data_IF_726062847641
#
_entry.id   IF_726062847641
#
_cell.length_a   1.000
_cell.length_b   1.000
_cell.length_c   1.000
_cell.angle_alpha   90.00
_cell.angle_beta   90.00
_cell.angle_gamma   90.00
#
_symmetry.space_group_name_H-M   'P 1'
#
loop_
_entity.id
_entity.type
_entity.pdbx_description
1 polymer ?
#
# COMPACT_ATOMS: atom_id res chain seq x y z
N UNK A 1 12.82 17.36 19.63
CA UNK A 1 13.13 17.64 18.72
C UNK A 1 11.92 17.33 17.81
N UNK A 2 11.89 18.49 16.52
CA UNK A 2 10.45 18.17 15.64
C UNK A 2 11.38 17.06 14.63
N UNK A 3 10.56 16.33 14.66
CA UNK A 3 10.46 14.78 13.49
C UNK A 3 10.71 15.60 11.81
N UNK A 4 11.87 14.48 11.45
CA UNK A 4 11.83 14.99 10.23
C UNK A 4 11.35 14.29 8.85
N UNK A 5 10.85 14.22 8.07
CA UNK A 5 10.35 13.28 7.60
C UNK A 5 11.25 13.29 5.85
N UNK A 6 11.29 11.99 4.94
CA UNK A 6 11.05 12.19 3.63
C UNK A 6 9.96 11.22 3.56
N UNK A 7 9.93 11.66 1.42
CA UNK A 7 8.40 11.42 1.26
C UNK A 7 8.42 10.87 0.04
N UNK A 8 8.44 9.16 -0.08
CA UNK A 8 8.83 8.62 -1.38
C UNK A 8 7.40 8.40 -2.14
N UNK A 9 6.91 9.08 -3.35
CA UNK A 9 5.87 9.53 -4.15
C UNK A 9 4.86 10.54 -3.50
N UNK A 10 5.33 11.99 -3.22
CA UNK A 10 5.13 12.89 -2.95
C UNK A 10 3.71 13.44 -3.59
N UNK A 11 3.63 13.33 -4.58
CA UNK A 11 1.94 13.69 -5.48
C UNK A 11 1.06 12.75 -6.12
N UNK A 12 1.25 12.10 -5.34
CA UNK A 12 0.52 10.47 -5.26
C UNK A 12 -0.61 11.25 -4.14
N UNK A 13 -1.36 10.40 -4.01
CA UNK A 13 -2.71 10.30 -3.29
C UNK A 13 -2.33 10.19 -1.46
N UNK A 14 -1.43 9.39 -1.31
CA UNK A 14 -1.16 9.16 -0.03
C UNK A 14 0.43 10.00 0.23
N UNK A 15 1.04 10.76 -0.94
CA UNK A 15 2.41 11.49 -0.48
C UNK A 15 1.64 12.94 -0.47
N UNK A 16 0.52 13.48 -1.19
CA UNK A 16 -0.45 14.59 -0.67
C UNK A 16 -0.75 14.91 0.75
N UNK A 17 -1.39 13.81 1.17
CA UNK A 17 -2.42 13.84 2.59
C UNK A 17 -0.94 13.52 3.49
N UNK A 18 0.14 12.90 3.18
CA UNK A 18 1.17 13.23 4.17
C UNK A 18 1.62 14.70 4.13
N UNK A 19 1.76 15.15 3.00
CA UNK A 19 1.84 16.72 3.12
C UNK A 19 1.46 17.42 3.84
N UNK A 20 0.16 17.44 3.71
CA UNK A 20 -1.28 18.27 4.66
C UNK A 20 -1.28 17.51 6.25
N UNK A 21 -0.71 16.49 6.81
CA UNK A 21 -0.57 16.25 7.80
C UNK A 21 1.10 17.06 8.52
N UNK A 22 1.88 16.79 7.34
CA UNK A 22 3.08 17.51 7.72
C UNK A 22 3.26 18.80 8.16
N UNK A 23 2.42 19.62 7.29
CA UNK A 23 2.05 20.99 7.49
C UNK A 23 1.58 21.17 8.77
N UNK A 24 0.30 20.27 8.79
CA UNK A 24 -0.48 20.35 10.31
C UNK A 24 0.60 19.77 11.94
N UNK A 25 1.31 19.16 11.50
CA UNK A 25 2.25 19.01 12.57
C UNK A 25 3.56 19.77 12.88
N UNK A 26 3.67 20.67 11.41
CA UNK A 26 4.69 21.10 11.72
C UNK A 26 6.30 20.69 11.73
N UNK A 27 5.98 19.64 11.13
CA UNK A 27 7.05 18.46 10.76
C UNK A 27 7.89 19.02 9.45
N UNK A 28 9.20 18.81 9.82
CA UNK A 28 9.93 19.08 8.75
C UNK A 28 10.42 18.12 7.30
N UNK A 29 10.26 18.69 6.10
CA UNK A 29 10.28 17.86 5.08
C UNK A 29 11.26 17.52 4.37
N UNK A 30 12.99 16.63 4.63
CA UNK A 30 13.85 16.86 3.98
C UNK A 30 14.12 16.78 2.69
N UNK A 31 13.07 15.46 2.48
CA UNK A 31 13.06 15.02 0.78
C UNK A 31 11.45 14.60 0.37
N UNK A 32 11.69 15.14 -1.20
CA UNK A 32 10.44 14.44 -1.77
C UNK A 32 10.29 14.25 -3.09
N UNK A 33 10.00 12.76 -3.46
CA UNK A 33 10.02 12.12 -4.66
C UNK A 33 8.69 12.30 -5.84
N UNK A 34 9.27 12.00 -6.93
CA UNK A 34 8.04 11.53 -7.61
C UNK A 34 8.59 10.75 -9.20
N UNK A 35 7.55 10.67 -10.24
CA UNK A 35 8.12 9.74 -11.17
C UNK A 35 8.42 10.92 -12.23
N UNK A 36 6.99 11.94 -12.81
CA UNK A 36 7.77 12.73 -14.13
C UNK A 36 6.36 13.92 -13.70
N UNK A 37 5.93 13.80 -12.56
CA UNK A 37 4.95 15.84 -12.05
C UNK A 37 5.93 16.76 -11.95
N UNK A 38 6.16 16.95 -12.69
CA UNK A 38 7.62 18.81 -12.57
C UNK A 38 6.29 19.66 -11.78
N UNK A 39 5.16 19.81 -12.52
CA UNK A 39 4.48 21.46 -12.07
C UNK A 39 4.08 21.15 -10.19
N UNK A 40 3.55 19.87 -9.93
CA UNK A 40 3.17 19.76 -8.46
C UNK A 40 4.68 19.26 -7.76
N UNK A 41 5.42 18.83 -8.33
CA UNK A 41 6.64 19.40 -7.74
C UNK A 41 7.16 20.54 -6.95
N UNK A 42 7.20 21.22 -8.35
CA UNK A 42 7.71 22.54 -8.14
C UNK A 42 6.85 23.47 -6.78
N UNK A 43 5.32 23.15 -6.81
CA UNK A 43 4.57 23.46 -6.02
C UNK A 43 4.77 23.50 -4.41
N UNK A 44 5.64 21.86 -4.15
CA UNK A 44 5.82 21.04 -2.90
C UNK A 44 7.03 21.88 -2.27
N UNK A 45 8.11 21.45 -3.62
CA UNK A 45 9.22 22.53 -3.58
C UNK A 45 9.28 23.87 -2.79
N UNK A 46 8.37 24.86 -3.44
CA UNK A 46 8.33 26.31 -2.65
C UNK A 46 7.21 26.52 -1.55
N UNK A 47 6.73 25.53 -1.05
CA UNK A 47 5.66 25.37 -0.21
C UNK A 47 6.26 24.49 1.41
N UNK A 48 7.56 23.71 1.21
CA UNK A 48 7.87 22.67 1.33
C UNK A 48 9.79 22.83 1.81
N UNK A 49 10.15 23.38 1.19
CA UNK A 49 11.44 24.05 0.96
C UNK A 49 12.46 22.61 1.28
N UNK A 50 12.23 21.39 0.88
CA UNK A 50 13.05 20.28 1.01
C UNK A 50 14.79 19.99 0.57
N UNK A 51 15.37 19.78 1.15
CA UNK A 51 16.80 19.96 0.81
C UNK A 51 16.71 19.17 -0.48
N UNK A 52 16.39 18.19 -0.97
CA UNK A 52 15.96 17.16 -1.75
C UNK A 52 14.83 16.89 -2.42
N UNK A 53 15.14 17.04 -3.95
CA UNK A 53 13.89 17.07 -4.57
C UNK A 53 14.41 15.73 -5.46
N UNK A 54 13.20 14.53 -5.89
CA UNK A 54 13.90 13.30 -7.16
C UNK A 54 12.60 13.47 -7.72
N UNK A 55 13.16 13.31 -9.24
CA UNK A 55 12.00 12.63 -10.24
C UNK A 55 12.93 11.54 -10.51
N UNK A 56 12.18 10.56 -10.60
CA UNK A 56 12.52 9.09 -11.50
C UNK A 56 12.65 9.18 -12.66
N UNK A 57 11.72 10.11 -13.70
CA UNK A 57 12.44 10.40 -15.26
C UNK A 57 13.39 11.75 -14.95
N UNK A 58 13.89 11.51 -16.17
CA UNK A 58 15.21 12.00 -16.03
C UNK A 58 15.11 13.51 -17.23
N UNK A 59 14.12 13.47 -17.86
CA UNK A 59 13.86 14.88 -18.52
C UNK A 59 12.89 15.68 -18.01
N UNK A 60 12.39 15.36 -17.21
CA UNK A 60 11.61 15.95 -15.93
C UNK A 60 11.64 16.24 -14.94
N UNK A 61 12.85 15.73 -14.48
CA UNK A 61 14.22 16.32 -13.54
C UNK A 61 14.91 17.39 -13.87
N UNK A 62 15.30 17.54 -15.59
CA UNK A 62 16.00 18.61 -16.04
C UNK A 62 15.31 19.84 -16.20
N UNK A 63 14.09 19.66 -16.35
CA UNK A 63 12.99 20.85 -16.48
C UNK A 63 12.67 21.28 -15.10
N UNK A 64 12.01 20.02 -14.11
CA UNK A 64 12.10 21.14 -12.61
C UNK A 64 13.29 21.53 -11.80
N UNK A 65 14.84 21.46 -12.26
CA UNK A 65 15.81 21.48 -11.88
C UNK A 65 16.21 23.19 -12.38
N UNK A 66 15.56 23.30 -13.82
CA UNK A 66 15.41 24.80 -14.40
C UNK A 66 14.08 26.29 -13.78
N UNK A 67 13.06 25.50 -13.85
CA UNK A 67 12.24 25.78 -12.74
C UNK A 67 12.44 26.56 -10.80
N UNK A 68 13.08 25.47 -10.99
CA UNK A 68 13.28 26.14 -9.09
C UNK A 68 14.95 26.59 -8.95
N UNK A 69 15.74 26.80 -10.15
CA UNK A 69 16.71 27.30 -9.66
C UNK A 69 17.05 28.46 -8.73
N UNK A 70 15.97 29.35 -8.64
CA UNK A 70 15.92 30.31 -7.41
C UNK A 70 15.68 29.82 -6.01
N UNK A 71 16.01 28.42 -5.86
CA UNK A 71 15.44 28.17 -4.41
C UNK A 71 16.65 26.91 -3.81
N UNK A 72 17.11 26.77 -2.96
CA UNK A 72 18.22 25.97 -2.09
C UNK A 72 17.83 24.45 -1.85
N UNK A 73 16.79 24.05 -3.25
CA UNK A 73 16.30 22.70 -3.06
C UNK A 73 17.07 22.08 -4.20
N UNK A 74 17.93 20.90 -3.61
CA UNK A 74 18.86 20.19 -4.51
C UNK A 74 17.76 19.13 -5.68
N UNK A 75 18.08 19.13 -6.75
CA UNK A 75 17.01 18.13 -7.62
C UNK A 75 18.22 17.21 -8.25
N UNK A 76 17.61 16.22 -8.09
CA UNK A 76 18.24 14.79 -8.44
C UNK A 76 17.22 13.60 -9.48
N UNK A 77 17.79 13.72 -10.82
CA UNK A 77 17.06 12.24 -11.43
C UNK A 77 17.37 10.79 -11.54
N UNK A 78 16.74 10.17 -12.06
CA UNK A 78 16.82 8.74 -12.29
C UNK A 78 16.22 7.64 -10.65
N UNK A 79 16.88 6.46 -10.60
CA UNK A 79 16.66 5.48 -9.78
C UNK A 79 17.66 5.62 -8.18
N UNK A 80 18.45 6.64 -8.75
CA UNK A 80 20.05 6.75 -7.70
C UNK A 80 19.16 7.85 -6.89
N UNK A 81 18.80 8.82 -7.28
CA UNK A 81 18.02 9.69 -6.32
C UNK A 81 16.84 9.48 -5.37
N UNK A 82 16.24 8.24 -5.84
CA UNK A 82 15.07 7.80 -4.75
C UNK A 82 15.76 7.14 -3.69
N UNK A 83 16.85 6.42 -3.98
CA UNK A 83 17.70 6.04 -2.87
C UNK A 83 18.26 6.82 -2.21
N UNK A 84 18.99 7.87 -2.38
CA UNK A 84 19.28 9.27 -1.83
C UNK A 84 18.35 9.52 -0.76
N UNK A 85 17.08 10.16 -1.66
CA UNK A 85 15.99 10.68 -0.58
C UNK A 85 15.53 9.42 0.43
N UNK A 86 15.84 8.07 0.15
CA UNK A 86 14.98 6.98 0.92
C UNK A 86 16.17 6.68 2.24
N UNK A 87 17.07 7.36 2.16
CA UNK A 87 18.48 7.16 3.05
C UNK A 87 19.39 8.50 3.63
N UNK A 88 18.35 9.67 2.78
CA UNK A 88 19.30 11.05 3.71
C UNK A 88 19.46 11.57 4.99
N UNK A 89 20.14 11.95 5.56
CA UNK A 89 20.22 11.70 6.47
C UNK A 89 20.05 12.49 7.77
N UNK A 90 18.93 13.58 7.06
CA UNK A 90 18.35 14.46 8.09
C UNK A 90 16.96 13.88 8.43
N UNK A 91 16.44 12.97 7.69
CA UNK A 91 15.16 12.05 8.01
C UNK A 91 14.93 11.31 8.94
N UNK A 92 14.62 11.34 10.20
CA UNK A 92 14.02 10.09 11.01
C UNK A 92 13.10 8.82 10.23
N UNK A 93 12.63 9.39 9.54
CA UNK A 93 11.17 8.77 9.17
C UNK A 93 11.03 9.12 7.86
N UNK A 94 11.33 7.37 6.88
CA UNK A 94 10.43 7.74 5.52
C UNK A 94 9.21 7.13 5.21
N UNK A 95 8.28 8.21 4.57
CA UNK A 95 7.15 7.34 4.28
C UNK A 95 7.04 6.74 2.44
N UNK A 96 6.80 5.94 2.50
CA UNK A 96 6.91 4.77 1.32
C UNK A 96 5.51 4.80 0.44
N UNK A 97 4.96 5.96 -0.16
CA UNK A 97 4.18 6.32 -0.91
C UNK A 97 4.01 6.10 -2.51
N UNK A 98 4.97 4.97 -2.95
CA UNK A 98 4.96 4.94 -4.36
C UNK A 98 4.17 3.32 -4.22
N UNK A 99 4.24 3.48 -5.82
CA UNK A 99 2.97 2.27 -5.94
C UNK A 99 3.97 0.96 -6.61
N UNK A 100 4.04 -0.34 -6.37
CA UNK A 100 4.22 -1.41 -7.44
C UNK A 100 6.16 -1.73 -6.62
N UNK A 101 6.70 -2.47 -7.33
CA UNK A 101 7.76 -3.05 -6.78
C UNK A 101 8.83 -2.03 -6.45
N UNK A 102 8.72 -0.99 -7.21
CA UNK A 102 9.86 0.64 -6.98
C UNK A 102 10.33 0.44 -5.64
N UNK A 103 9.15 0.19 -4.96
CA UNK A 103 9.36 1.21 -3.22
C UNK A 103 10.24 0.12 -2.70
N UNK A 104 10.54 -1.32 -3.04
CA UNK A 104 11.46 -2.32 -1.99
C UNK A 104 12.94 -2.08 -1.80
N UNK A 105 13.26 -1.71 -2.95
CA UNK A 105 15.18 -1.50 -2.67
C UNK A 105 14.96 -0.21 -1.72
N UNK A 106 14.28 1.22 -2.28
CA UNK A 106 14.39 2.32 -1.29
C UNK A 106 14.20 2.00 0.44
N UNK A 107 13.03 0.99 0.71
CA UNK A 107 12.34 0.64 1.85
C UNK A 107 13.72 -0.44 2.83
N UNK A 108 14.29 -0.55 1.35
CA UNK A 108 15.19 -1.56 2.38
C UNK A 108 16.57 -0.86 2.46
N UNK A 109 17.04 0.19 1.58
CA UNK A 109 17.99 1.05 2.12
C UNK A 109 17.70 2.09 3.41
N UNK A 110 16.64 2.53 3.37
CA UNK A 110 16.11 3.03 4.35
C UNK A 110 16.19 2.57 5.91
N UNK A 111 15.71 1.15 5.70
CA UNK A 111 15.40 0.02 6.76
C UNK A 111 17.26 -0.27 7.11
N UNK A 112 18.37 -0.43 6.65
CA UNK A 112 19.60 -0.18 6.81
C UNK A 112 20.10 1.09 7.48
N UNK A 113 19.39 2.14 7.11
CA UNK A 113 20.02 3.12 7.77
C UNK A 113 18.75 3.31 9.16
N UNK A 114 18.61 2.44 9.91
CA UNK A 114 17.72 2.38 10.98
C UNK A 114 16.06 3.68 11.12
N UNK A 115 16.11 3.93 10.07
CA UNK A 115 14.68 4.76 9.94
C UNK A 115 13.61 4.53 10.09
N UNK A 116 12.59 4.87 10.91
CA UNK A 116 10.98 4.20 10.99
C UNK A 116 10.61 4.45 9.61
N UNK A 117 9.72 3.22 9.15
CA UNK A 117 9.36 3.21 7.68
C UNK A 117 7.72 3.26 8.17
N UNK A 118 7.38 4.36 7.83
CA UNK A 118 5.82 4.82 7.46
C UNK A 118 5.11 3.96 6.52
N UNK A 119 4.66 2.73 6.14
CA UNK A 119 4.71 2.23 5.26
C UNK A 119 2.89 2.01 4.53
N UNK A 120 3.16 2.67 3.56
CA UNK A 120 1.85 2.55 2.27
C UNK A 120 2.19 1.83 1.62
N UNK A 121 3.22 1.49 0.59
CA UNK A 121 3.46 0.44 -0.60
C UNK A 121 3.30 -0.82 -0.07
N UNK A 122 2.40 -0.84 0.25
CA UNK A 122 1.88 -2.93 0.38
C UNK A 122 2.77 -4.21 -0.20
N UNK A 123 3.12 -3.30 -1.77
CA UNK A 123 3.92 -4.30 -2.56
C UNK A 123 5.23 -4.65 -1.82
N UNK A 124 5.59 -3.73 -1.39
CA UNK A 124 6.69 -4.03 -0.07
C UNK A 124 6.42 -5.49 0.37
N UNK A 125 5.88 -5.72 1.78
CA UNK A 125 5.17 -6.71 1.94
C UNK A 125 4.63 -7.66 1.44
N UNK A 126 3.98 -7.58 0.10
CA UNK A 126 3.43 -8.15 -0.53
C UNK A 126 4.59 -9.36 -1.09
N UNK A 127 5.28 -8.74 -1.50
CA UNK A 127 6.05 -9.58 -2.83
C UNK A 127 7.88 -9.85 -1.45
N UNK A 128 8.13 -9.04 -0.66
CA UNK A 128 9.73 -9.34 0.20
C UNK A 128 8.74 -9.09 1.51
N UNK A 129 8.04 -9.61 2.32
CA UNK A 129 7.42 -9.48 3.25
C UNK A 129 8.45 -10.07 4.58
N UNK A 130 8.96 -11.33 3.90
CA UNK A 130 9.87 -11.94 5.33
C UNK A 130 11.23 -10.96 5.13
N UNK A 131 11.61 -10.96 3.99
CA UNK A 131 13.13 -10.39 3.93
C UNK A 131 13.04 -8.72 4.38
N UNK A 132 11.72 -7.89 4.44
CA UNK A 132 11.90 -6.92 4.88
C UNK A 132 11.82 -6.78 5.89
N UNK A 133 10.78 -7.69 6.78
CA UNK A 133 10.44 -7.60 8.14
C UNK A 133 11.74 -8.58 9.02
N UNK A 134 12.58 -9.21 8.53
CA UNK A 134 13.88 -9.79 8.66
C UNK A 134 15.13 -8.64 9.18
N UNK A 135 14.75 -7.87 7.93
CA UNK A 135 15.61 -6.62 7.59
C UNK A 135 15.45 -5.63 8.89
N UNK A 136 14.43 -5.41 9.53
CA UNK A 136 13.58 -4.43 10.11
C UNK A 136 13.90 -4.43 11.65
N UNK A 137 13.94 -6.12 11.97
CA UNK A 137 14.21 -6.57 12.74
C UNK A 137 15.64 -6.68 13.19
N UNK A 138 16.33 -6.91 12.31
CA UNK A 138 17.98 -7.02 12.25
C UNK A 138 18.76 -5.51 12.81
N UNK A 139 17.89 -4.69 11.93
CA UNK A 139 18.39 -3.36 12.00
C UNK A 139 18.33 -2.68 13.37
N UNK A 140 16.88 -2.88 13.87
CA UNK A 140 15.88 -2.24 15.01
C UNK A 140 15.14 -0.97 14.61
N UNK A 141 14.57 -1.17 13.19
CA UNK A 141 14.20 -0.23 12.54
C UNK A 141 12.56 -0.53 12.63
N UNK A 142 11.79 0.43 12.82
CA UNK A 142 10.48 0.42 13.47
C UNK A 142 9.72 0.62 11.80
N UNK A 143 8.46 -0.02 11.64
CA UNK A 143 7.34 -0.61 10.37
C UNK A 143 6.13 -0.56 11.08
N UNK A 144 6.04 1.10 10.91
CA UNK A 144 4.33 1.53 11.28
C UNK A 144 3.35 1.44 10.18
N UNK A 145 2.31 0.65 10.10
CA UNK A 145 1.91 0.84 8.80
C UNK A 145 0.45 2.43 8.45
N UNK A 146 0.69 2.65 7.23
CA UNK A 146 -0.02 3.96 6.41
C UNK A 146 -1.62 2.91 6.26
N UNK A 147 -1.48 1.54 5.54
CA UNK A 147 -2.37 1.30 5.34
C UNK A 147 -3.73 1.45 5.94
N UNK A 148 -5.00 1.44 5.84
CA UNK A 148 -6.47 1.89 6.86
C UNK A 148 -6.52 0.79 7.87
N UNK A 149 -6.66 -0.45 7.36
CA UNK A 149 -6.74 -1.70 7.89
C UNK A 149 -5.51 -2.09 8.84
N UNK A 150 -4.27 -2.30 8.15
CA UNK A 150 -3.20 -2.31 8.66
C UNK A 150 -2.85 -1.65 10.16
N UNK A 151 -2.95 0.06 9.92
CA UNK A 151 -3.19 0.68 10.62
C UNK A 151 -3.76 0.57 11.86
N UNK A 152 -5.34 -0.04 11.50
CA UNK A 152 -6.14 -0.19 12.91
C UNK A 152 -5.69 -1.24 13.63
N UNK A 153 -5.52 -2.36 12.60
CA UNK A 153 -4.94 -3.81 13.39
C UNK A 153 -3.96 -3.27 14.57
N UNK A 154 -2.62 -2.33 13.92
CA UNK A 154 -1.47 -1.86 14.67
C UNK A 154 -2.14 -1.65 16.23
N UNK A 155 -2.92 -0.66 15.58
CA UNK A 155 -3.79 0.31 16.77
C UNK A 155 -4.54 -0.77 18.31
N UNK A 156 -5.22 -2.01 17.55
CA UNK A 156 -6.15 -2.64 18.32
C UNK A 156 -4.84 -3.58 18.80
N UNK A 157 -3.64 -3.42 18.71
CA UNK A 157 -2.67 -4.55 18.96
C UNK A 157 -2.14 -3.93 20.24
N UNK A 158 -1.81 -2.20 20.22
CA UNK A 158 -1.71 -1.49 21.66
C UNK A 158 -1.75 -1.96 22.80
N UNK A 159 -0.80 -2.74 23.59
CA UNK A 159 -1.20 -3.33 24.61
C UNK A 159 -1.19 -4.63 24.41
N UNK A 160 -1.16 -5.73 23.56
CA UNK A 160 -1.22 -7.03 22.95
C UNK A 160 0.10 -7.54 23.61
N UNK A 161 0.43 -8.18 25.09
CA UNK A 161 1.91 -8.08 25.51
C UNK A 161 2.26 -9.54 24.57
N UNK A 162 1.87 -10.47 24.02
CA UNK A 162 2.13 -11.71 23.75
C UNK A 162 0.88 -11.97 22.52
N UNK A 163 1.73 -12.00 21.21
CA UNK A 163 1.23 -12.57 19.98
C UNK A 163 0.49 -13.88 20.03
N UNK A 164 0.46 -14.57 20.51
CA UNK A 164 -0.05 -15.72 21.38
C UNK A 164 -1.74 -15.64 21.69
N UNK A 165 -1.73 -14.50 22.02
CA UNK A 165 -3.17 -14.04 22.46
C UNK A 165 -4.08 -13.79 21.38
N UNK A 166 -3.56 -13.38 20.34
CA UNK A 166 -4.62 -13.30 19.04
C UNK A 166 -4.68 -14.42 18.31
N UNK A 167 -6.04 -14.38 18.32
CA UNK A 167 -6.80 -15.82 17.68
C UNK A 167 -6.81 -15.38 16.35
N UNK A 168 -7.36 -14.44 15.63
CA UNK A 168 -7.35 -14.12 14.36
C UNK A 168 -7.40 -12.36 14.26
N UNK A 169 -6.85 -12.05 13.02
CA UNK A 169 -6.99 -10.96 12.29
C UNK A 169 -8.18 -10.95 11.97
N UNK A 170 -9.06 -9.61 11.36
CA UNK A 170 -10.33 -9.63 11.01
C UNK A 170 -10.21 -8.28 9.70
N UNK A 171 -9.99 -8.36 8.22
CA UNK A 171 -10.00 -7.24 7.57
C UNK A 171 -11.17 -7.05 7.00
N UNK A 172 -11.75 -5.87 7.50
CA UNK A 172 -12.78 -5.44 6.72
C UNK A 172 -12.41 -4.41 5.40
N UNK A 173 -13.47 -4.45 4.74
CA UNK A 173 -13.39 -4.05 2.78
C UNK A 173 -14.89 -3.62 2.56
N UNK A 174 -15.04 -3.02 1.58
CA UNK A 174 -15.99 -2.02 1.26
C UNK A 174 -16.76 -2.93 -0.05
N UNK A 175 -16.04 -4.03 -0.45
CA UNK A 175 -16.97 -4.69 -1.51
C UNK A 175 -16.66 -4.24 -3.07
N UNK A 176 -15.88 -3.05 -3.22
CA UNK A 176 -15.88 -2.37 -3.93
C UNK A 176 -17.29 -2.00 -4.78
N UNK A 177 -16.99 -1.35 -5.75
CA UNK A 177 -18.38 -1.16 -6.78
C UNK A 177 -19.17 -2.14 -7.34
N UNK A 178 -18.77 -3.27 -7.57
CA UNK A 178 -19.99 -4.57 -8.12
C UNK A 178 -20.29 -5.35 -6.89
N UNK A 179 -20.07 -5.05 -5.62
CA UNK A 179 -20.57 -6.23 -4.40
C UNK A 179 -21.93 -6.21 -5.01
N UNK A 180 -22.60 -7.62 -4.44
CA UNK A 180 -23.71 -7.88 -4.71
C UNK A 180 -24.01 -8.80 -6.11
N UNK A 181 -23.09 -8.43 -7.21
CA UNK A 181 -22.69 -8.54 -8.62
C UNK A 181 -22.82 -9.90 -8.72
N UNK A 182 -23.17 -11.03 -9.24
CA UNK A 182 -22.48 -12.59 -9.70
C UNK A 182 -21.50 -12.00 -10.78
N UNK A 183 -20.97 -13.45 -10.69
CA UNK A 183 -19.69 -13.32 -12.01
C UNK A 183 -19.84 -12.99 -13.00
N UNK A 184 -21.19 -13.53 -14.07
CA UNK A 184 -21.72 -13.24 -15.20
C UNK A 184 -21.97 -11.51 -15.72
N UNK A 185 -22.45 -10.97 -14.01
CA UNK A 185 -22.80 -9.41 -14.34
C UNK A 185 -21.41 -8.80 -14.61
N UNK A 186 -20.57 -9.23 -13.58
CA UNK A 186 -19.16 -8.57 -13.70
C UNK A 186 -18.08 -8.57 -14.65
N UNK A 187 -18.40 -9.66 -15.07
CA UNK A 187 -17.40 -9.69 -16.86
C UNK A 187 -17.78 -8.13 -17.79
N UNK A 188 -19.41 -7.77 -17.30
CA UNK A 188 -19.79 -6.73 -18.36
C UNK A 188 -19.40 -5.87 -18.41
N UNK A 189 -18.99 -5.50 -16.88
CA UNK A 189 -18.22 -4.14 -16.37
C UNK A 189 -17.25 -3.88 -17.22
N UNK A 190 -17.50 -2.18 -17.34
CA UNK A 190 -16.28 -1.25 -17.99
C UNK A 190 -15.36 -0.80 -17.08
N UNK A 191 -14.61 -0.24 -17.60
CA UNK A 191 -13.29 0.72 -16.69
C UNK A 191 -13.78 1.37 -15.98
N UNK A 192 -14.59 2.31 -16.33
CA UNK A 192 -15.56 3.54 -16.45
C UNK A 192 -16.00 2.64 -14.90
N UNK A 193 -16.73 1.82 -15.17
CA UNK A 193 -17.43 1.01 -13.42
C UNK A 193 -16.86 0.88 -12.97
N UNK A 194 -15.43 0.41 -12.91
CA UNK A 194 -14.21 -0.03 -12.05
C UNK A 194 -13.86 1.10 -11.39
N UNK A 195 -14.02 2.01 -11.93
CA UNK A 195 -13.36 3.14 -11.26
C UNK A 195 -14.28 4.22 -10.34
N UNK A 196 -15.03 3.56 -10.23
CA UNK A 196 -16.59 4.24 -9.31
C UNK A 196 -16.38 3.13 -8.09
N UNK A 197 -15.28 3.60 -7.23
CA UNK A 197 -15.62 3.48 -5.73
C UNK A 197 -16.31 3.77 -4.91
N UNK A 198 -17.20 3.75 -3.70
CA UNK A 198 -18.04 3.72 -3.13
C UNK A 198 -17.80 4.68 -2.26
N UNK A 199 -16.51 4.51 -1.46
CA UNK A 199 -16.23 5.80 -0.11
C UNK A 199 -14.83 6.17 -0.21
N UNK A 200 -14.28 6.07 -1.24
CA UNK A 200 -12.43 6.18 -1.15
C UNK A 200 -12.01 6.72 -3.05
N UNK A 201 -11.58 8.19 -2.79
CA UNK A 201 -11.03 8.81 -3.73
C UNK A 201 -9.72 8.30 -4.14
N UNK A 202 -8.91 7.19 -5.08
CA UNK A 202 -7.98 6.24 -4.70
C UNK A 202 -7.37 6.35 -6.44
N UNK A 203 -6.09 6.17 -6.17
CA UNK A 203 -5.65 5.86 -7.83
C UNK A 203 -6.42 5.03 -8.62
N UNK A 204 -5.91 4.99 -9.74
CA UNK A 204 -6.79 3.91 -10.76
C UNK A 204 -6.27 2.46 -10.62
N UNK A 205 -5.37 2.43 -10.36
CA UNK A 205 -4.42 0.63 -10.63
C UNK A 205 -5.41 0.28 -8.90
N UNK A 206 -5.14 0.71 -7.90
CA UNK A 206 -5.90 0.35 -6.37
C UNK A 206 -7.46 0.48 -6.59
N UNK A 207 -7.86 1.52 -7.31
CA UNK A 207 -9.41 1.06 -7.58
C UNK A 207 -10.06 -0.16 -7.82
N UNK A 208 -8.83 0.02 -9.35
CA UNK A 208 -9.63 -1.42 -9.97
C UNK A 208 -9.28 -2.93 -8.88
N UNK A 209 -8.02 -3.14 -7.99
CA UNK A 209 -7.54 -4.18 -7.45
C UNK A 209 -8.64 -4.08 -6.01
N UNK A 210 -9.43 -2.67 -5.62
CA UNK A 210 -10.84 -3.18 -4.94
C UNK A 210 -12.10 -3.50 -5.59
N UNK A 211 -12.04 -3.12 -7.13
CA UNK A 211 -13.76 -3.59 -7.74
C UNK A 211 -13.12 -5.44 -8.10
N UNK A 212 -11.93 -5.92 -7.84
CA UNK A 212 -11.41 -7.42 -7.95
C UNK A 212 -11.46 -8.24 -7.00
N UNK A 213 -11.71 -7.11 -5.51
CA UNK A 213 -11.02 -7.65 -4.58
C UNK A 213 -9.66 -8.18 -3.99
N UNK A 214 -8.66 -7.83 -5.18
CA UNK A 214 -7.23 -7.85 -5.01
C UNK A 214 -7.20 -7.30 -3.95
N UNK A 215 -6.77 -6.29 -3.84
CA UNK A 215 -6.69 -5.57 -3.10
C UNK A 215 -6.92 -5.72 -1.64
N UNK A 216 -7.89 -6.62 -1.42
CA UNK A 216 -7.93 -7.17 0.07
C UNK A 216 -6.90 -8.62 0.03
N UNK A 217 -6.71 -8.70 -1.15
CA UNK A 217 -5.81 -10.39 -1.20
C UNK A 217 -4.23 -10.29 -1.14
N UNK A 218 -4.19 -8.43 -1.32
CA UNK A 218 -3.02 -8.22 -1.60
C UNK A 218 -2.65 -8.16 0.22
N UNK A 219 -3.57 -7.14 0.91
CA UNK A 219 -3.80 -6.81 2.48
C UNK A 219 -4.11 -7.96 3.49
N UNK A 220 -4.48 -9.69 2.64
CA UNK A 220 -4.23 -10.70 3.82
C UNK A 220 -2.34 -10.82 3.66
N UNK A 221 -2.11 -10.83 2.34
CA UNK A 221 -0.41 -11.09 2.59
C UNK A 221 0.10 -10.31 3.24
N UNK A 222 -0.02 -8.66 3.02
CA UNK A 222 0.84 -7.43 4.12
C UNK A 222 0.30 -7.97 5.33
N UNK A 223 -0.58 -8.21 5.69
CA UNK A 223 -1.18 -8.75 7.78
C UNK A 223 -0.30 -9.66 7.84
N UNK A 224 -0.22 -10.98 7.11
CA UNK A 224 0.48 -12.03 7.33
C UNK A 224 1.74 -11.87 7.70
N UNK A 225 2.77 -10.60 7.14
CA UNK A 225 3.87 -10.37 6.60
C UNK A 225 4.12 -9.44 8.12
N UNK A 226 3.02 -8.25 8.16
CA UNK A 226 3.57 -7.37 9.82
C UNK A 226 3.39 -7.88 10.66
N UNK A 227 2.57 -8.68 10.87
CA UNK A 227 2.05 -9.20 12.23
C UNK A 227 2.26 -10.73 12.46
N UNK A 228 3.31 -11.12 11.35
CA UNK A 228 3.77 -12.47 11.28
C UNK A 228 3.00 -13.72 12.04
N UNK A 229 1.64 -13.73 11.24
CA UNK A 229 0.78 -14.67 11.70
C UNK A 229 0.48 -15.83 10.44
N UNK A 230 0.20 -16.77 10.56
CA UNK A 230 -0.51 -17.23 9.43
C UNK A 230 -1.97 -17.27 8.46
N UNK A 231 -1.60 -17.39 7.51
CA UNK A 231 -3.23 -17.25 6.88
C UNK A 231 -4.54 -17.63 7.32
N UNK A 232 -4.62 -18.46 8.20
CA UNK A 232 -5.03 -19.63 8.77
C UNK A 232 -6.30 -18.26 9.86
N UNK A 233 -5.34 -17.53 10.31
CA UNK A 233 -5.47 -16.71 11.56
C UNK A 233 -5.67 -15.17 10.99
N UNK A 234 -6.06 -15.00 9.55
CA UNK A 234 -6.35 -13.72 8.79
C UNK A 234 -7.66 -13.87 8.07
N UNK A 235 -8.86 -13.48 8.31
CA UNK A 235 -9.77 -13.62 7.96
C UNK A 235 -10.27 -12.07 6.95
N UNK A 236 -11.31 -12.35 6.14
CA UNK A 236 -12.05 -10.67 5.19
C UNK A 236 -13.63 -10.72 5.62
N UNK A 237 -14.00 -9.85 5.80
CA UNK A 237 -15.15 -9.18 6.12
C UNK A 237 -15.44 -8.08 4.94
N UNK A 238 -16.95 -8.08 4.11
CA UNK A 238 -17.47 -7.33 3.85
C UNK A 238 -17.65 -6.21 4.91
N UNK A 239 -17.93 -5.22 4.52
CA UNK A 239 -18.33 -3.84 5.60
C UNK A 239 -18.45 -2.41 5.14
N UNK A 240 -19.70 -2.42 4.39
CA UNK A 240 -19.50 -1.24 3.20
C UNK A 240 -19.52 0.06 3.57
N UNK A 241 -19.92 0.52 4.70
CA UNK A 241 -19.66 1.79 5.23
C UNK A 241 -18.34 2.19 5.43
N UNK A 242 -17.33 1.27 4.91
CA UNK A 242 -15.98 1.63 5.88
C UNK A 242 -16.05 2.20 7.50
N UNK A 243 -16.32 2.13 8.09
CA UNK A 243 -16.16 2.95 9.39
C UNK A 243 -15.37 2.16 10.31
N UNK A 244 -15.72 0.83 10.20
CA UNK A 244 -14.81 0.19 10.94
C UNK A 244 -13.57 -0.53 10.22
N UNK A 245 -12.19 0.36 10.33
CA UNK A 245 -11.38 -0.14 9.26
C UNK A 245 -10.81 -1.84 9.40
N UNK A 246 -10.41 -2.55 10.86
CA UNK A 246 -10.14 -3.80 11.03
C UNK A 246 -10.74 -4.41 12.41
N UNK A 247 -10.63 -5.23 12.89
CA UNK A 247 -10.63 -5.85 14.10
C UNK A 247 -9.55 -7.03 14.18
N UNK A 248 -9.45 -6.82 15.85
CA UNK A 248 -8.65 -8.22 16.28
C UNK A 248 -9.32 -9.04 17.61
N UNK A 249 -9.48 -10.57 17.25
CA UNK A 249 -10.18 -11.35 18.06
C UNK A 249 -8.79 -11.88 18.92
N UNK A 250 -9.26 -11.63 20.28
CA UNK A 250 -8.50 -12.41 21.25
C UNK A 250 -9.14 -13.79 21.56
N UNK A 251 -7.89 -14.52 22.12
CA UNK A 251 -8.50 -16.07 22.54
C UNK A 251 -9.32 -16.46 23.29
N UNK A 252 -9.96 -15.08 24.28
CA UNK A 252 -10.30 -14.65 25.24
C UNK A 252 -12.28 -14.38 25.26
N UNK A 253 -12.20 -14.21 23.80
CA UNK A 253 -13.57 -13.89 23.15
C UNK A 253 -13.52 -12.50 23.06
N UNK A 254 -12.92 -11.49 23.17
CA UNK A 254 -12.70 -9.93 23.20
C UNK A 254 -12.47 -9.93 21.61
N UNK A 255 -13.28 -8.86 20.90
CA UNK A 255 -12.82 -8.36 19.56
C UNK A 255 -12.79 -6.82 20.07
N UNK A 256 -11.61 -6.38 19.78
CA UNK A 256 -10.99 -4.92 19.34
C UNK A 256 -11.63 -4.81 18.00
N UNK A 257 -11.91 -3.31 17.50
CA UNK A 257 -11.75 -2.83 16.61
C UNK A 257 -11.56 -1.19 16.32
N UNK A 258 -10.74 -0.46 15.33
CA UNK A 258 -10.68 0.42 15.38
C UNK A 258 -11.65 1.37 14.25
N UNK A 259 -12.60 2.22 14.90
CA UNK A 259 -13.10 2.66 14.15
C UNK A 259 -13.05 4.12 13.66
N UNK A 260 -13.31 4.79 12.73
CA UNK A 260 -13.41 6.40 11.77
C UNK A 260 -13.71 6.67 10.94
N UNK A 261 -13.87 7.78 10.67
CA UNK A 261 -14.31 8.54 9.32
C UNK A 261 -13.36 7.94 8.35
N UNK A 262 -13.69 7.54 6.68
CA UNK A 262 -12.79 7.40 5.69
C UNK A 262 -11.66 8.38 5.28
N UNK A 263 -10.68 8.47 6.00
CA UNK A 263 -9.98 9.70 5.36
C UNK A 263 -8.33 9.43 5.93
N UNK A 264 -7.61 8.99 5.25
CA UNK A 264 -5.87 8.66 4.85
C UNK A 264 -5.15 9.53 5.73
N UNK A 265 -5.65 10.34 6.30
CA UNK A 265 -4.97 11.55 7.33
C UNK A 265 -4.53 11.30 7.80
N UNK A 266 -5.86 10.14 9.00
CA UNK A 266 -5.72 9.35 10.11
C UNK A 266 -4.75 8.50 10.56
N UNK A 267 -4.58 7.20 9.61
CA UNK A 267 -3.65 6.43 9.61
C UNK A 267 -2.17 7.00 9.39
N UNK A 268 -1.88 8.18 8.49
CA UNK A 268 -0.54 8.77 8.46
C UNK A 268 -0.58 9.39 9.30
N UNK A 269 -1.19 10.20 9.88
CA UNK A 269 -0.75 11.13 11.33
C UNK A 269 -0.54 10.15 12.51
N UNK A 270 -1.09 9.21 12.66
CA UNK A 270 -0.96 8.19 13.80
C UNK A 270 0.65 7.73 13.41
N UNK A 271 0.71 6.95 11.80
CA UNK A 271 1.87 6.50 12.05
C UNK A 271 3.54 7.47 12.13
N UNK A 272 3.01 9.03 11.60
CA UNK A 272 3.75 10.50 12.07
C UNK A 272 3.92 10.46 13.82
N UNK A 273 2.86 10.16 14.46
CA UNK A 273 2.78 10.89 16.01
C UNK A 273 3.21 9.24 16.77
N UNK A 274 3.04 8.25 16.16
CA UNK A 274 3.48 7.09 17.44
C UNK A 274 4.75 6.99 18.22
N UNK A 275 4.54 6.99 19.20
CA UNK A 275 3.62 5.98 20.09
C UNK A 275 1.94 7.00 20.52
N UNK A 276 2.31 8.38 20.34
CA UNK A 276 1.20 9.24 20.53
C UNK A 276 0.37 9.60 19.67
N UNK A 277 -0.96 10.24 20.33
CA UNK A 277 -2.09 10.28 19.42
C UNK A 277 -1.94 12.23 19.58
N UNK A 278 -2.08 13.10 18.75
CA UNK A 278 -2.41 14.23 18.74
C UNK A 278 -4.12 14.65 17.77
N UNK A 279 -4.41 15.76 17.92
CA UNK A 279 -5.64 16.27 17.43
C UNK A 279 -5.74 15.74 15.70
N UNK A 280 -6.40 15.68 15.37
CA UNK A 280 -7.06 14.88 13.89
C UNK A 280 -7.16 16.38 12.89
N UNK A 281 -7.14 15.96 11.28
CA UNK A 281 -7.91 17.40 10.93
C UNK A 281 -9.43 16.53 10.15
N UNK A 282 -8.86 15.13 9.81
CA UNK A 282 -10.26 14.50 9.69
C UNK A 282 -11.58 14.96 10.66
N UNK A 283 -12.64 14.81 10.38
CA UNK A 283 -14.20 14.80 10.66
C UNK A 283 -14.38 13.62 11.85
N UNK A 284 -14.73 13.86 12.82
CA UNK A 284 -14.82 13.15 13.85
C UNK A 284 -16.06 12.19 13.72
N UNK A 285 -15.72 10.81 13.86
CA UNK A 285 -16.93 10.00 13.83
C UNK A 285 -17.94 10.23 14.94
N UNK A 286 -18.92 10.46 14.63
CA UNK A 286 -20.39 10.59 15.02
C UNK A 286 -20.96 9.16 15.34
N UNK A 287 -21.20 8.21 16.26
CA UNK A 287 -21.98 7.25 16.42
C UNK A 287 -23.06 7.32 16.84
N UNK A 288 -23.57 8.63 16.96
CA UNK A 288 -25.11 8.51 16.62
C UNK A 288 -25.82 8.90 15.70
N UNK A 289 -25.06 9.49 14.56
CA UNK A 289 -25.53 9.89 13.04
C UNK A 289 -25.41 8.94 12.52
N UNK A 290 -24.07 7.96 12.13
CA UNK A 290 -23.84 6.93 11.22
C UNK A 290 -24.58 5.72 11.34
N UNK A 291 -24.49 5.64 10.01
CA UNK A 291 -25.34 4.43 9.34
C UNK A 291 -25.10 3.33 10.17
N UNK A 292 -26.36 2.23 9.72
CA UNK A 292 -25.79 0.79 11.02
C UNK A 292 -24.80 0.07 10.50
N UNK A 293 -23.57 -0.54 11.40
CA UNK A 293 -22.58 -1.23 10.64
C UNK A 293 -23.17 -2.56 10.34
N UNK A 294 -22.75 -2.73 9.01
CA UNK A 294 -23.27 -4.11 8.70
C UNK A 294 -22.21 -5.06 8.22
N UNK A 295 -21.96 -6.39 8.16
CA UNK A 295 -21.21 -7.09 8.04
C UNK A 295 -21.42 -8.44 7.00
N UNK A 296 -20.86 -8.89 5.97
CA UNK A 296 -21.05 -10.42 5.21
C UNK A 296 -19.63 -10.78 4.56
N UNK A 297 -20.20 -11.58 4.49
CA UNK A 297 -18.90 -12.93 3.95
C UNK A 297 -18.52 -12.09 2.38
N UNK A 298 -17.14 -12.63 1.92
CA UNK A 298 -16.79 -11.91 0.70
C UNK A 298 -17.36 -13.38 -0.41
N UNK A 299 -17.77 -12.91 -1.56
CA UNK A 299 -17.71 -13.80 -2.55
C UNK A 299 -16.51 -14.26 -3.67
N UNK A 300 -15.99 -14.99 -3.05
CA UNK A 300 -14.82 -15.44 -3.39
C UNK A 300 -14.98 -16.46 -5.27
N UNK A 301 -16.32 -16.87 -5.39
CA UNK A 301 -16.68 -16.77 -6.51
C UNK A 301 -16.95 -16.02 -7.70
N UNK A 302 -17.58 -15.10 -7.36
CA UNK A 302 -17.61 -13.45 -8.71
C UNK A 302 -16.00 -12.87 -8.07
N UNK A 303 -15.52 -13.24 -7.39
CA UNK A 303 -14.20 -12.21 -7.32
C UNK A 303 -12.95 -13.13 -6.50
N UNK A 304 -12.70 -13.98 -7.84
CA UNK A 304 -11.23 -14.87 -7.73
C UNK A 304 -10.45 -14.30 -7.46
N UNK A 305 -10.15 -12.78 -7.57
CA UNK A 305 -8.76 -12.62 -7.05
C UNK A 305 -8.14 -12.81 -5.64
N UNK A 306 -9.39 -12.44 -5.07
CA UNK A 306 -8.98 -12.77 -3.03
C UNK A 306 -8.70 -14.38 -3.00
N UNK A 307 -9.13 -15.27 -3.68
CA UNK A 307 -8.46 -16.49 -3.66
C UNK A 307 -7.02 -16.93 -4.06
N UNK A 308 -7.23 -16.06 -5.51
CA UNK A 308 -5.59 -16.21 -6.10
C UNK A 308 -4.66 -16.21 -5.02
N UNK A 309 -4.70 -14.23 -4.46
CA UNK A 309 -3.81 -14.31 -3.31
C UNK A 309 -3.98 -15.09 -2.03
N UNK A 310 -5.02 -15.63 -1.64
CA UNK A 310 -4.80 -16.84 -0.57
C UNK A 310 -4.18 -18.00 -0.87
N UNK A 311 -4.46 -18.16 -2.11
CA UNK A 311 -3.64 -19.28 -2.55
C UNK A 311 -1.92 -19.02 -3.30
N UNK A 312 -1.42 -17.78 -3.35
CA UNK A 312 -0.22 -17.43 -3.82
C UNK A 312 0.41 -17.53 -1.71
N UNK A 313 -0.27 -16.66 -0.61
CA UNK A 313 -0.01 -16.63 0.30
C UNK A 313 0.83 -18.09 1.07
N UNK A 314 -0.43 -19.26 0.99
CA UNK A 314 -0.18 -20.48 1.35
C UNK A 314 0.96 -21.07 0.37
N UNK A 315 1.28 -20.47 -0.73
CA UNK A 315 2.09 -21.28 -1.60
C UNK A 315 3.40 -21.15 -0.92
N UNK A 316 3.61 -19.23 -0.66
CA UNK A 316 5.19 -18.85 0.23
C UNK A 316 5.89 -18.83 -1.27
N UNK A 317 7.17 -18.30 -0.52
CA UNK A 317 8.46 -17.97 -1.56
C UNK A 317 8.08 -16.82 -2.94
N UNK A 318 8.57 -17.04 -3.31
CA UNK A 318 8.28 -15.77 -4.76
C UNK A 318 6.16 -15.83 -5.51
N UNK A 319 5.84 -16.65 -4.50
CA UNK A 319 4.70 -16.55 -5.51
C UNK A 319 3.70 -15.45 -5.61
N UNK A 320 3.81 -15.10 -3.96
CA UNK A 320 3.17 -13.50 -3.78
C UNK A 320 4.08 -12.29 -4.90
N UNK A 321 5.22 -12.43 -5.53
CA UNK A 321 5.87 -11.62 -6.40
C UNK A 321 5.46 -11.41 -7.85
N UNK A 322 5.30 -13.17 -7.79
CA UNK A 322 3.94 -13.33 -9.10
C UNK A 322 3.24 -12.95 -9.24
N UNK A 323 2.22 -13.32 -8.57
CA UNK A 323 1.04 -12.90 -8.43
C UNK A 323 0.57 -11.09 -8.28
N UNK A 324 1.54 -10.72 -7.46
CA UNK A 324 1.24 -9.36 -7.22
C UNK A 324 1.97 -8.56 -9.08
N UNK A 325 3.34 -9.36 -9.92
CA UNK A 325 3.91 -8.56 -11.19
C UNK A 325 2.43 -9.00 -12.16
N UNK A 326 2.14 -10.11 -12.17
CA UNK A 326 1.18 -10.66 -13.29
C UNK A 326 -0.61 -9.31 -12.39
N UNK A 327 -0.84 -9.25 -11.84
CA UNK A 327 -1.99 -8.31 -11.42
C UNK A 327 -1.43 -6.94 -11.73
N UNK A 328 -0.11 -6.11 -11.68
CA UNK A 328 -0.22 -5.07 -11.94
C UNK A 328 -0.33 -4.78 -13.40
N UNK A 329 0.76 -5.74 -14.09
CA UNK A 329 0.41 -5.47 -15.68
C UNK A 329 -1.18 -5.93 -16.35
N UNK A 330 -2.07 -7.13 -15.95
CA UNK A 330 -3.44 -7.07 -16.58
C UNK A 330 -4.35 -6.33 -15.29
N UNK A 331 -4.03 -5.09 -14.65
CA UNK A 331 -4.96 -4.14 -14.78
C UNK A 331 -4.35 -3.09 -15.32
N UNK A 332 -2.76 -2.63 -15.54
CA UNK A 332 -2.31 -1.67 -16.61
C UNK A 332 -2.78 -2.03 -18.03
N UNK A 333 -3.49 -3.15 -18.52
CA UNK A 333 -3.88 -3.33 -19.53
C UNK A 333 -5.54 -3.16 -19.64
N UNK A 334 -5.89 -3.77 -18.36
CA UNK A 334 -7.75 -3.11 -18.55
C UNK A 334 -7.90 -1.85 -18.15
N UNK A 335 -6.70 -0.97 -17.72
CA UNK A 335 -7.29 0.47 -17.93
C UNK A 335 -6.86 0.99 -19.20
N UNK A 336 -6.05 0.27 -19.97
CA UNK A 336 -5.51 1.04 -21.64
C UNK A 336 -6.57 0.43 -22.22
N UNK A 337 -8.01 -0.36 -21.66
CA UNK A 337 -8.80 -1.12 -22.67
C UNK A 337 -8.50 -1.97 -23.67
N UNK A 338 -7.50 -2.79 -23.20
CA UNK A 338 -6.80 -3.87 -23.94
C UNK A 338 -7.37 -5.18 -23.77
N UNK A 339 -8.23 -5.69 -22.47
CA UNK A 339 -8.71 -6.80 -22.14
C UNK A 339 -9.93 -6.29 -21.21
N UNK A 340 -10.93 -7.20 -21.48
CA UNK A 340 -11.96 -7.63 -20.61
C UNK A 340 -11.78 -7.38 -18.81
N UNK A 341 -12.79 -7.39 -17.74
CA UNK A 341 -12.26 -7.41 -16.56
C UNK A 341 -12.41 -9.05 -15.75
N UNK A 342 -12.87 -9.75 -16.90
CA UNK A 342 -12.70 -11.67 -15.96
C UNK A 342 -10.98 -11.40 -17.17
N UNK A 343 -10.47 -10.86 -17.74
CA UNK A 343 -9.29 -11.24 -18.16
C UNK A 343 -7.95 -10.90 -17.23
N UNK A 344 -8.77 -9.89 -16.41
CA UNK A 344 -7.39 -9.75 -14.88
C UNK A 344 -7.31 -11.14 -14.14
N UNK A 345 -8.45 -11.45 -13.49
CA UNK A 345 -8.00 -12.69 -12.90
C UNK A 345 -7.29 -14.05 -13.51
N UNK A 346 -7.94 -14.01 -14.93
CA UNK A 346 -7.59 -15.04 -15.43
C UNK A 346 -6.18 -15.12 -15.83
N UNK A 347 -5.29 -14.10 -16.37
CA UNK A 347 -4.16 -13.62 -16.80
C UNK A 347 -2.70 -14.20 -15.64
N UNK A 348 -3.78 -13.12 -14.08
CA UNK A 348 -2.90 -14.00 -12.96
C UNK A 348 -3.14 -15.77 -12.68
N UNK A 349 -3.95 -15.75 -12.73
CA UNK A 349 -4.07 -17.21 -12.73
C UNK A 349 -2.99 -18.30 -13.49
N UNK A 350 -2.85 -17.72 -14.40
CA UNK A 350 -2.21 -18.40 -16.10
C UNK A 350 -0.21 -17.54 -15.57
N UNK A 351 -0.19 -17.01 -15.37
CA UNK A 351 1.10 -16.65 -15.17
C UNK A 351 1.76 -16.75 -13.57
N UNK A 352 0.55 -17.45 -12.69
CA UNK A 352 1.31 -18.25 -11.45
C UNK A 352 1.25 -19.91 -12.08
N UNK A 353 0.60 -19.84 -12.61
CA UNK A 353 0.42 -21.87 -13.38
C UNK A 353 1.81 -21.81 -14.11
N UNK A 354 2.77 -20.91 -14.23
CA UNK A 354 3.87 -20.84 -15.64
C UNK A 354 5.17 -20.65 -14.61
N UNK A 355 4.82 -19.25 -14.54
CA UNK A 355 6.22 -18.94 -13.10
C UNK A 355 6.83 -19.66 -12.38
N UNK A 356 8.00 -20.19 -12.07
CA UNK A 356 8.43 -20.93 -11.15
C UNK A 356 8.67 -20.31 -9.81
N UNK A 357 7.87 -21.09 -8.86
CA UNK A 357 8.63 -20.68 -7.58
C UNK A 357 9.71 -20.68 -6.50
N UNK A 358 10.39 -19.80 -6.49
CA UNK A 358 11.49 -20.03 -5.43
C UNK A 358 11.00 -20.18 -4.09
N UNK A 359 11.12 -21.01 -3.27
CA UNK A 359 10.41 -21.55 -1.99
C UNK A 359 11.71 -20.55 -0.70
N UNK A 360 12.74 -20.06 -0.96
CA UNK A 360 13.85 -19.75 -0.08
C UNK A 360 14.24 -18.06 -1.23
N UNK A 361 13.95 -17.26 -1.18
CA UNK A 361 13.98 -16.13 -2.63
C UNK A 361 14.97 -14.86 -1.82
N UNK A 362 16.08 -14.85 -2.59
CA UNK A 362 16.33 -13.61 -2.54
C UNK A 362 15.68 -12.64 -3.34
N UNK A 363 16.48 -11.32 -2.82
CA UNK A 363 16.01 -10.18 -3.67
C UNK A 363 15.76 -10.18 -4.70
N UNK A 364 16.87 -10.53 -5.68
CA UNK A 364 17.08 -11.03 -7.04
C UNK A 364 16.12 -12.07 -7.48
N UNK A 365 15.51 -12.81 -6.90
CA UNK A 365 15.09 -14.06 -7.27
C UNK A 365 13.64 -13.52 -7.06
N UNK A 366 13.04 -12.29 -6.47
CA UNK A 366 11.79 -11.54 -6.09
C UNK A 366 11.78 -10.94 -7.47
N UNK A 367 12.53 -9.83 -7.77
CA UNK A 367 12.97 -9.01 -8.78
C UNK A 367 12.20 -10.01 -10.19
N UNK A 368 13.30 -10.92 -10.19
CA UNK A 368 12.95 -11.98 -11.65
C UNK A 368 11.67 -12.32 -11.70
N UNK A 369 11.20 -13.25 -10.45
CA UNK A 369 9.64 -13.68 -10.62
C UNK A 369 8.29 -12.70 -10.93
N UNK A 370 8.87 -11.52 -10.73
CA UNK A 370 7.65 -10.21 -10.79
C UNK A 370 8.18 -9.94 -12.39
N UNK A 371 8.89 -9.98 -13.00
CA UNK A 371 9.50 -9.28 -14.46
C UNK A 371 9.01 -9.98 -15.00
N UNK A 372 9.23 -11.71 -14.69
CA UNK A 372 8.70 -12.83 -15.68
C UNK A 372 7.34 -13.06 -15.44
N UNK A 373 6.75 -12.60 -14.42
CA UNK A 373 5.42 -12.80 -14.24
C UNK A 373 4.21 -11.89 -15.88
N UNK A 374 5.15 -10.52 -15.40
CA UNK A 374 4.97 -9.36 -16.01
C UNK A 374 4.61 -9.65 -18.30
N UNK A 375 5.68 -10.31 -18.47
CA UNK A 375 5.95 -10.96 -19.27
C UNK A 375 5.38 -12.04 -19.86
N UNK A 376 4.79 -13.23 -18.90
CA UNK A 376 3.87 -13.96 -19.20
C UNK A 376 2.23 -13.42 -19.00
N UNK A 377 1.94 -12.19 -18.59
CA UNK A 377 0.45 -11.47 -19.12
C UNK A 377 0.72 -11.04 -20.30
N UNK A 378 1.64 -10.23 -20.97
CA UNK A 378 2.21 -9.48 -22.00
C UNK A 378 2.28 -10.43 -23.05
N UNK A 379 2.69 -11.49 -22.97
CA UNK A 379 2.45 -12.40 -24.07
C UNK A 379 1.14 -13.14 -24.50
N UNK A 380 0.29 -13.45 -23.41
CA UNK A 380 -0.92 -14.10 -23.76
C UNK A 380 -2.33 -12.78 -23.80
N UNK A 381 -2.00 -11.71 -23.68
CA UNK A 381 -2.67 -10.72 -24.13
C UNK A 381 -2.60 -10.18 -25.22
N UNK A 382 -1.55 -10.70 -26.14
CA UNK A 382 -1.40 -10.39 -27.57
C UNK A 382 -2.00 -11.47 -28.71
#
# INVERSE_FOLDING_TARGET
>A
MSKTISILGSTGSIGRQTLDVAQQLHLRVAAITAHASVERMEEQIRQFHPALAVLTDEAAARDLRARVADTDTTVVGGFEGLMEAATIPQADTVVTAVVGMVGLRPTLAAIGEKKRIALANKETLVCAGELVMDAAEQAGAEIVPVDSEHSAIFQCLQGCADRREIRRLILTCSGGPFYGMSYDEVGKMTKEDALRHPNWTMGPKITVDCATLMNKGLEVIEAMRLYRLPLSQVSVVIHRQSIVHSLVEYRDGAVLAQLGTPDMRLPIRYAMTYPNRGESPAEPLDLLSCPPLTFAQPDRTAFPCLRLAEEAAAQGGTACAVLNGANEEAVGLFLADRIGFHDIPDLVAQARAEVAVVTSPTLEDILEADRLARESVLRKSN
#
